data_IF_687057364040
#
_entry.id   IF_687057364040
#
_cell.length_a   1.000
_cell.length_b   1.000
_cell.length_c   1.000
_cell.angle_alpha   90.00
_cell.angle_beta   90.00
_cell.angle_gamma   90.00
#
_symmetry.space_group_name_H-M   'P 1'
#
loop_
_entity.id
_entity.type
_entity.pdbx_description
1 polymer ?
#
# COMPACT_ATOMS: atom_id res chain seq x y z
N UNK A 1 9.70 42.59 47.22
CA UNK A 1 9.73 41.44 47.12
C UNK A 1 8.49 40.73 46.26
N UNK A 2 7.08 40.97 46.64
CA UNK A 2 6.20 40.87 46.26
C UNK A 2 5.91 40.53 44.83
N UNK A 3 6.18 41.96 43.88
CA UNK A 3 6.11 41.51 42.55
C UNK A 3 7.13 40.66 41.84
N UNK A 4 8.52 40.27 42.75
CA UNK A 4 9.74 39.62 41.98
C UNK A 4 8.70 38.23 42.10
N UNK A 5 8.48 37.93 43.27
CA UNK A 5 7.90 36.22 43.22
C UNK A 5 6.51 36.45 42.16
N UNK A 6 5.71 37.50 42.27
CA UNK A 6 4.58 36.79 41.22
C UNK A 6 5.22 36.72 39.61
N UNK A 7 6.22 37.55 39.41
CA UNK A 7 7.11 37.39 38.47
C UNK A 7 7.88 36.24 37.73
N UNK A 8 8.53 35.70 39.40
CA UNK A 8 9.29 33.95 39.10
C UNK A 8 7.61 33.57 38.67
N UNK A 9 6.80 33.15 39.36
CA UNK A 9 5.61 32.39 39.30
C UNK A 9 4.76 32.40 37.81
N UNK A 10 5.10 33.68 37.15
CA UNK A 10 4.55 33.70 35.69
C UNK A 10 5.16 33.17 34.49
N UNK A 11 6.87 33.30 35.02
CA UNK A 11 8.18 32.80 34.17
C UNK A 11 7.63 31.29 34.30
N UNK A 12 7.47 30.16 35.52
CA UNK A 12 7.47 28.98 35.81
C UNK A 12 6.42 28.78 35.02
N UNK A 13 5.18 29.48 35.02
CA UNK A 13 4.07 28.12 34.34
C UNK A 13 4.31 28.84 32.82
N UNK A 14 5.08 29.77 32.15
CA UNK A 14 5.08 29.82 30.73
C UNK A 14 6.03 29.13 30.14
N UNK A 15 7.07 28.73 31.14
CA UNK A 15 7.92 27.66 30.57
C UNK A 15 7.52 26.43 30.83
N UNK A 16 6.81 26.03 31.67
CA UNK A 16 5.72 24.88 31.97
C UNK A 16 4.22 24.56 30.64
N UNK A 17 3.92 25.66 30.19
CA UNK A 17 3.01 25.42 29.32
C UNK A 17 3.87 25.40 27.43
N UNK A 18 5.27 26.42 27.52
CA UNK A 18 5.82 25.97 26.68
C UNK A 18 6.39 24.91 26.32
N UNK A 19 6.83 24.17 27.47
CA UNK A 19 7.09 22.68 26.79
C UNK A 19 6.55 21.83 26.83
N UNK A 20 5.30 21.66 27.70
CA UNK A 20 4.63 20.61 27.22
C UNK A 20 3.87 20.84 25.83
N UNK A 21 3.85 21.81 25.22
CA UNK A 21 3.48 22.21 23.59
C UNK A 21 4.59 21.49 22.73
N UNK A 22 5.66 21.93 23.04
CA UNK A 22 6.44 21.19 22.11
C UNK A 22 7.13 20.15 22.22
N UNK A 23 7.62 19.36 23.56
CA UNK A 23 7.95 18.32 23.96
C UNK A 23 8.25 17.21 22.70
N UNK A 24 7.11 16.82 22.00
CA UNK A 24 6.73 15.97 20.83
C UNK A 24 6.75 16.39 19.80
N UNK A 25 6.91 17.57 19.45
CA UNK A 25 7.61 17.95 17.88
C UNK A 25 9.12 17.08 17.73
N UNK A 26 8.80 16.60 16.86
CA UNK A 26 10.39 15.90 15.85
C UNK A 26 9.62 16.24 14.71
N UNK A 27 11.34 17.28 14.20
CA UNK A 27 10.99 17.78 12.66
C UNK A 27 12.17 16.83 11.89
N UNK A 28 12.28 16.22 10.51
CA UNK A 28 13.02 15.58 9.86
C UNK A 28 12.86 15.80 8.61
N UNK A 29 14.39 16.72 8.14
CA UNK A 29 14.45 16.50 6.97
C UNK A 29 14.61 15.65 5.92
N UNK A 30 15.10 14.34 6.35
CA UNK A 30 14.92 13.26 5.34
C UNK A 30 14.12 12.15 5.62
N UNK A 31 12.57 12.32 5.22
CA UNK A 31 11.69 11.08 5.80
C UNK A 31 11.64 10.20 4.09
N UNK A 32 12.46 9.60 4.37
CA UNK A 32 12.15 8.75 2.82
C UNK A 32 12.45 7.19 3.04
N UNK A 33 10.77 7.41 2.50
CA UNK A 33 10.58 5.84 2.57
C UNK A 33 11.09 4.81 1.34
N UNK A 34 11.61 3.95 1.26
CA UNK A 34 11.89 3.10 0.20
C UNK A 34 10.76 1.84 0.48
N UNK A 35 10.71 1.60 -0.71
CA UNK A 35 9.24 0.46 -1.00
C UNK A 35 9.41 -0.16 -2.40
N UNK A 36 9.88 -1.66 -1.85
CA UNK A 36 9.33 -2.96 -2.90
C UNK A 36 8.18 -2.57 -4.00
N UNK A 37 7.80 -2.03 -5.12
CA UNK A 37 6.56 -2.40 -5.84
C UNK A 37 6.99 -3.87 -6.96
N UNK A 38 6.37 -4.69 -6.45
CA UNK A 38 5.75 -6.37 -7.41
C UNK A 38 4.54 -5.50 -8.24
N UNK A 39 4.62 -5.73 -9.20
CA UNK A 39 3.65 -6.18 -10.15
C UNK A 39 3.03 -7.77 -9.98
N UNK A 40 2.09 -8.04 -9.56
CA UNK A 40 1.26 -9.46 -9.76
C UNK A 40 -0.21 -9.16 -10.97
N UNK A 41 0.38 -9.89 -11.86
CA UNK A 41 -0.62 -10.07 -12.74
C UNK A 41 -1.12 -11.19 -12.54
N UNK A 42 -2.48 -11.13 -12.61
CA UNK A 42 -3.16 -12.03 -12.19
C UNK A 42 -3.43 -13.56 -13.65
N UNK A 43 -3.41 -14.59 -12.83
CA UNK A 43 -3.41 -15.83 -13.65
C UNK A 43 -4.77 -16.48 -14.41
N UNK A 44 -5.21 -15.20 -15.16
CA UNK A 44 -6.47 -15.54 -15.83
C UNK A 44 -6.58 -16.37 -16.80
N UNK A 45 -6.01 -16.91 -17.10
CA UNK A 45 -5.94 -17.72 -18.69
C UNK A 45 -6.13 -19.34 -18.04
N UNK A 46 -5.32 -19.56 -16.92
CA UNK A 46 -5.60 -21.25 -16.67
C UNK A 46 -4.61 -22.02 -17.12
N UNK A 47 -4.80 -23.31 -17.67
CA UNK A 47 -3.88 -23.80 -18.31
C UNK A 47 -4.68 -24.73 -19.48
N UNK A 48 -3.99 -24.01 -20.70
CA UNK A 48 -4.76 -25.65 -21.79
C UNK A 48 -4.67 -26.69 -21.58
N UNK A 49 -5.95 -27.71 -21.33
CA UNK A 49 -5.71 -28.85 -21.55
C UNK A 49 -5.97 -30.22 -22.83
N UNK A 50 -6.36 -29.27 -23.47
CA UNK A 50 -6.83 -29.75 -24.66
C UNK A 50 -6.68 -29.10 -25.89
N UNK A 51 -6.00 -28.92 -26.69
CA UNK A 51 -5.84 -28.46 -28.10
C UNK A 51 -6.69 -29.14 -29.43
N UNK A 52 -7.67 -28.97 -29.99
CA UNK A 52 -8.49 -29.28 -30.54
C UNK A 52 -8.24 -29.19 -32.19
N UNK A 53 -7.57 -28.57 -32.44
CA UNK A 53 -6.98 -27.56 -33.98
C UNK A 53 -5.51 -28.07 -34.42
N UNK A 54 -5.36 -28.24 -35.45
CA UNK A 54 -4.17 -28.18 -36.35
C UNK A 54 -3.80 -27.00 -37.04
N UNK A 55 -2.15 -27.01 -37.41
CA UNK A 55 -1.74 -25.99 -38.13
C UNK A 55 -2.93 -25.93 -39.70
N UNK A 56 -3.03 -24.75 -40.19
CA UNK A 56 -4.07 -24.37 -41.22
C UNK A 56 -5.45 -24.92 -40.95
N UNK A 57 -5.91 -25.28 -40.13
CA UNK A 57 -7.69 -25.98 -39.80
C UNK A 57 -8.52 -24.81 -40.18
N UNK A 58 -9.54 -24.80 -41.53
CA UNK A 58 -10.49 -24.32 -41.35
C UNK A 58 -11.23 -24.53 -40.28
N UNK A 59 -12.09 -23.23 -39.69
CA UNK A 59 -13.11 -23.30 -38.94
C UNK A 59 -14.36 -22.90 -38.94
N UNK A 60 -15.12 -23.54 -38.41
CA UNK A 60 -16.54 -22.92 -38.55
C UNK A 60 -17.05 -22.04 -37.26
N UNK A 61 -17.46 -20.85 -37.24
CA UNK A 61 -18.30 -20.07 -35.90
C UNK A 61 -18.73 -21.19 -34.67
N UNK A 62 -18.59 -21.63 -33.68
CA UNK A 62 -18.80 -21.85 -32.69
C UNK A 62 -18.02 -23.42 -32.21
N UNK A 63 -17.14 -24.00 -33.31
CA UNK A 63 -16.05 -24.41 -33.16
C UNK A 63 -15.16 -24.46 -31.75
N UNK A 64 -14.99 -25.46 -31.09
CA UNK A 64 -14.35 -25.66 -29.88
C UNK A 64 -12.48 -26.04 -30.29
N UNK A 65 -12.04 -24.78 -30.09
CA UNK A 65 -10.28 -24.95 -30.55
C UNK A 65 -9.57 -25.10 -29.27
N UNK A 66 -9.79 -24.73 -28.12
CA UNK A 66 -8.77 -24.78 -26.91
C UNK A 66 -9.79 -25.22 -25.83
N UNK A 67 -9.60 -26.07 -24.77
CA UNK A 67 -9.84 -26.35 -23.63
C UNK A 67 -9.11 -25.89 -22.71
N UNK A 68 -9.78 -25.13 -21.97
CA UNK A 68 -9.08 -24.33 -20.69
C UNK A 68 -9.37 -25.60 -19.12
N UNK A 69 -8.39 -26.02 -17.90
CA UNK A 69 -8.38 -26.00 -17.25
C UNK A 69 -9.42 -25.23 -16.18
N UNK A 70 -10.41 -25.76 -15.47
CA UNK A 70 -11.60 -24.75 -14.81
C UNK A 70 -11.22 -24.94 -13.13
N UNK A 71 -10.24 -25.91 -12.68
CA UNK A 71 -9.93 -25.88 -11.91
C UNK A 71 -9.67 -24.36 -10.87
N UNK A 72 -9.08 -23.50 -11.23
CA UNK A 72 -8.29 -22.12 -10.78
C UNK A 72 -10.38 -21.43 -10.59
N UNK A 73 -10.80 -21.52 -11.69
CA UNK A 73 -12.14 -21.11 -11.46
C UNK A 73 -13.60 -21.60 -10.39
N UNK A 74 -13.01 -22.93 -9.74
CA UNK A 74 -14.23 -23.21 -9.52
C UNK A 74 -13.93 -23.70 -7.70
N UNK A 75 -13.50 -22.59 -6.80
CA UNK A 75 -12.81 -22.38 -5.87
C UNK A 75 -13.72 -21.82 -5.19
#
# INVERSE_FOLDING_TARGET
MIILGAVAVVLVIAGLVWWLATRNQESTDDAYTDGNAVAVAPHVAGYVTRLAVDDNTYVHRGDVLVEIDPRDYRA
#
